data_IF_860188929063
#
_entry.id   IF_860188929063
#
_cell.length_a   1.000
_cell.length_b   1.000
_cell.length_c   1.000
_cell.angle_alpha   90.00
_cell.angle_beta   90.00
_cell.angle_gamma   90.00
#
_symmetry.space_group_name_H-M   'P 1'
#
loop_
_entity.id
_entity.type
_entity.pdbx_description
1 polymer ?
#
# COMPACT_ATOMS: atom_id res chain seq x y z
N UNK A 1 -17.89 20.55 -14.43
CA UNK A 1 -18.44 20.75 -12.80
C UNK A 1 -18.27 19.69 -11.97
N UNK A 2 -18.55 18.42 -11.99
CA UNK A 2 -18.37 17.43 -10.55
C UNK A 2 -16.86 17.27 -10.71
N UNK A 3 -16.22 17.26 -11.58
CA UNK A 3 -14.79 16.42 -11.06
C UNK A 3 -14.06 17.12 -10.72
N UNK A 4 -13.83 18.84 -10.75
CA UNK A 4 -13.23 19.79 -9.91
C UNK A 4 -13.51 19.43 -8.69
N UNK A 5 -14.87 19.52 -8.26
CA UNK A 5 -15.30 19.20 -6.46
C UNK A 5 -15.19 17.79 -5.97
N UNK A 6 -15.15 17.16 -6.74
CA UNK A 6 -14.47 15.59 -6.56
C UNK A 6 -13.13 16.03 -6.15
N UNK A 7 -12.38 16.36 -6.62
CA UNK A 7 -10.36 16.50 -6.56
C UNK A 7 -10.47 17.21 -5.60
N UNK A 8 -11.33 18.61 -4.99
CA UNK A 8 -11.04 19.18 -4.13
C UNK A 8 -11.42 18.48 -3.01
N UNK A 9 -12.92 17.89 -2.57
CA UNK A 9 -13.04 17.05 -1.66
C UNK A 9 -12.14 15.67 -1.42
N UNK A 10 -11.92 15.45 -2.39
CA UNK A 10 -10.96 14.20 -1.46
C UNK A 10 -9.65 14.36 -1.46
N UNK A 11 -9.30 15.65 -1.83
CA UNK A 11 -7.45 16.00 -1.71
C UNK A 11 -7.36 17.03 -0.82
N UNK A 12 -8.20 17.87 -0.73
CA UNK A 12 -8.20 18.90 0.58
C UNK A 12 -8.42 18.47 2.00
N UNK A 13 -10.13 18.14 1.46
CA UNK A 13 -10.84 17.19 3.03
C UNK A 13 -10.62 15.91 3.34
N UNK A 14 -10.86 15.04 2.68
CA UNK A 14 -10.34 13.94 3.04
C UNK A 14 -8.31 13.68 2.69
N UNK A 15 -7.47 14.68 2.44
CA UNK A 15 -6.28 14.68 2.20
C UNK A 15 -5.50 13.33 1.39
N UNK A 16 -6.62 12.59 0.81
CA UNK A 16 -5.93 11.54 -0.28
C UNK A 16 -4.93 12.25 -1.26
N UNK A 17 -4.42 11.53 -1.50
CA UNK A 17 -3.23 11.48 -2.74
C UNK A 17 -3.13 11.21 -4.03
N UNK A 18 -4.13 9.79 -3.61
CA UNK A 18 -4.07 8.98 -5.10
C UNK A 18 -5.40 8.31 -5.46
N UNK A 19 -5.33 7.93 -6.40
CA UNK A 19 -6.80 7.50 -6.55
C UNK A 19 -6.67 5.75 -7.23
N UNK A 20 -6.85 4.78 -6.02
CA UNK A 20 -6.52 3.51 -6.61
C UNK A 20 -7.39 2.76 -7.41
N UNK A 21 -7.27 2.82 -9.03
CA UNK A 21 -7.72 2.26 -10.15
C UNK A 21 -6.72 0.40 -10.07
N UNK A 22 -7.84 0.18 -11.26
CA UNK A 22 -7.61 -1.14 -11.63
C UNK A 22 -8.21 -2.24 -10.56
N UNK A 23 -7.25 -3.40 -10.74
CA UNK A 23 -7.86 -4.77 -10.02
C UNK A 23 -7.12 -5.58 -10.54
N UNK A 24 -6.87 -6.96 -9.35
CA UNK A 24 -6.10 -7.76 -8.49
C UNK A 24 -6.04 -8.71 -9.21
N UNK A 25 -4.78 -8.64 -10.41
CA UNK A 25 -4.70 -10.15 -11.29
C UNK A 25 -4.09 -11.36 -10.25
N UNK A 26 -4.19 -11.16 -8.93
CA UNK A 26 -3.64 -12.51 -8.51
C UNK A 26 -2.21 -12.84 -8.56
N UNK A 27 -1.22 -12.39 -8.79
CA UNK A 27 0.21 -12.27 -9.48
C UNK A 27 0.96 -12.62 -8.53
N UNK A 28 0.12 -12.70 -7.08
CA UNK A 28 1.26 -13.32 -5.52
C UNK A 28 2.28 -12.05 -4.99
N UNK A 29 2.92 -11.00 -5.82
CA UNK A 29 3.64 -10.29 -5.54
C UNK A 29 3.20 -9.71 -4.37
N UNK A 30 1.92 -8.81 -3.81
CA UNK A 30 2.17 -8.26 -3.09
C UNK A 30 2.22 -9.27 -1.87
N UNK A 31 2.54 -10.78 -1.99
CA UNK A 31 2.75 -11.53 -0.38
C UNK A 31 4.19 -12.35 -0.24
N UNK A 32 5.00 -11.66 -1.36
CA UNK A 32 6.33 -12.09 -1.08
C UNK A 32 7.46 -11.34 -0.08
N UNK A 33 7.28 -9.67 -0.26
CA UNK A 33 8.04 -9.10 0.45
C UNK A 33 6.82 -7.77 1.38
N UNK A 34 6.41 -8.05 2.43
CA UNK A 34 5.72 -7.82 3.45
C UNK A 34 6.57 -6.80 4.53
N UNK A 35 6.31 -5.36 4.81
CA UNK A 35 6.56 -4.57 6.10
C UNK A 35 5.11 -4.68 6.71
N UNK A 36 5.37 -4.68 8.12
CA UNK A 36 4.14 -4.57 8.98
C UNK A 36 4.39 -2.86 9.56
N UNK A 37 3.84 -2.89 9.42
CA UNK A 37 3.36 -1.00 9.92
C UNK A 37 2.54 -0.90 11.10
N UNK A 38 3.35 -1.12 12.69
CA UNK A 38 2.28 -1.11 13.42
C UNK A 38 2.60 0.36 14.48
N UNK A 39 0.89 1.19 14.70
CA UNK A 39 1.21 2.22 14.70
C UNK A 39 2.03 3.14 13.88
N UNK A 40 3.34 3.83 14.93
CA UNK A 40 4.15 4.84 14.22
C UNK A 40 5.08 4.15 13.59
N UNK A 41 6.04 2.95 13.95
CA UNK A 41 6.79 2.21 13.43
C UNK A 41 6.57 0.84 12.83
N UNK A 42 7.43 0.29 11.53
CA UNK A 42 8.20 -0.91 11.38
C UNK A 42 8.22 -1.98 12.35
N UNK A 43 7.48 -2.99 12.33
CA UNK A 43 7.60 -3.92 13.07
C UNK A 43 9.53 -4.82 13.03
N UNK A 44 10.38 -4.12 13.62
CA UNK A 44 11.46 -4.96 13.69
C UNK A 44 12.20 -6.06 14.58
N UNK A 45 11.20 -6.37 15.85
CA UNK A 45 11.43 -7.62 16.67
C UNK A 45 10.47 -8.92 16.71
N UNK A 46 11.33 -9.94 16.43
CA UNK A 46 10.14 -11.04 16.49
C UNK A 46 9.26 -10.98 17.71
N UNK A 47 10.15 -10.98 18.81
CA UNK A 47 9.02 -10.81 20.22
C UNK A 47 7.75 -9.58 20.09
N UNK A 48 8.17 -8.81 19.43
CA UNK A 48 7.17 -8.06 19.24
C UNK A 48 6.12 -8.40 18.06
N UNK A 49 5.92 -8.90 16.96
CA UNK A 49 5.38 -9.49 16.31
C UNK A 49 4.87 -10.80 17.12
N UNK A 50 5.64 -11.69 17.32
CA UNK A 50 4.25 -12.23 18.18
C UNK A 50 3.46 -11.94 18.95
N UNK A 51 3.78 -11.70 19.92
CA UNK A 51 2.72 -10.71 20.25
C UNK A 51 1.47 -9.79 19.62
N UNK A 52 2.02 -9.55 18.86
CA UNK A 52 0.80 -9.11 16.95
C UNK A 52 -0.20 -10.51 16.83
N UNK A 53 0.93 -11.80 16.74
CA UNK A 53 -0.34 -12.62 16.36
C UNK A 53 -1.41 -12.83 17.39
N UNK A 54 -1.55 -12.71 18.76
CA UNK A 54 -2.12 -12.97 19.50
C UNK A 54 -3.02 -12.00 19.02
N UNK A 55 -3.31 -10.65 18.55
CA UNK A 55 -4.05 -9.35 18.38
C UNK A 55 -5.05 -9.81 17.25
N UNK A 56 -4.80 -10.24 16.04
CA UNK A 56 -5.55 -10.52 14.74
C UNK A 56 -4.51 -11.43 14.01
N UNK A 57 -5.96 -12.36 13.69
CA UNK A 57 -5.57 -13.75 12.75
C UNK A 57 -4.59 -13.38 11.46
N UNK A 58 -4.90 -11.97 10.99
CA UNK A 58 -4.05 -11.47 10.02
C UNK A 58 -2.26 -11.90 9.89
N UNK A 59 -2.06 -11.36 11.15
CA UNK A 59 -0.81 -11.61 11.44
C UNK A 59 -0.38 -13.13 11.54
N UNK A 60 -0.88 -14.07 11.78
CA UNK A 60 -0.82 -15.35 11.96
C UNK A 60 -1.00 -16.20 10.53
N UNK A 61 -1.03 -15.58 9.46
CA UNK A 61 -0.58 -16.10 7.98
C UNK A 61 0.67 -14.66 7.28
N UNK A 62 1.43 -14.80 8.39
CA UNK A 62 3.15 -14.13 8.16
C UNK A 62 3.96 -14.86 8.60
N UNK A 63 5.03 -15.06 7.74
CA UNK A 63 6.11 -15.52 8.56
C UNK A 63 7.40 -14.63 8.03
N UNK A 64 8.43 -14.99 9.26
CA UNK A 64 9.49 -13.64 8.81
C UNK A 64 10.73 -14.40 7.93
N UNK A 65 10.77 -14.10 6.92
CA UNK A 65 12.19 -14.36 5.81
C UNK A 65 13.16 -13.46 6.02
N UNK A 66 13.38 -12.37 7.01
CA UNK A 66 14.66 -11.79 6.97
C UNK A 66 14.50 -10.16 7.97
N UNK A 67 15.32 -9.67 7.79
CA UNK A 67 15.35 -8.19 8.25
C UNK A 67 16.40 -7.40 7.64
N UNK A 68 16.34 -5.98 7.48
CA UNK A 68 16.66 -5.17 6.90
C UNK A 68 16.73 -3.75 7.95
N UNK A 69 17.39 -2.47 7.70
CA UNK A 69 17.59 -1.83 8.44
C UNK A 69 15.93 -0.89 8.59
N UNK A 70 15.09 -1.00 7.68
CA UNK A 70 13.36 -0.54 7.40
C UNK A 70 12.68 -1.58 9.19
N UNK A 71 12.69 -3.22 9.10
CA UNK A 71 12.60 -3.77 10.01
C UNK A 71 12.69 -4.69 9.57
N UNK A 72 11.02 -6.16 10.12
CA UNK A 72 10.84 -7.44 9.75
C UNK A 72 10.68 -7.79 7.74
N UNK A 73 11.11 -8.32 7.34
CA UNK A 73 10.58 -8.60 6.12
C UNK A 73 9.97 -9.86 5.89
N UNK A 74 8.25 -9.73 5.97
CA UNK A 74 7.56 -11.00 6.19
C UNK A 74 7.23 -11.41 4.38
N UNK A 75 6.55 -13.15 4.21
CA UNK A 75 6.02 -13.54 3.13
C UNK A 75 4.69 -14.27 3.89
N UNK A 76 3.56 -13.79 2.99
CA UNK A 76 2.30 -14.38 3.39
C UNK A 76 1.82 -16.31 3.11
N UNK A 77 2.02 -17.31 3.98
CA UNK A 77 1.81 -18.56 4.13
C UNK A 77 0.66 -18.83 3.09
N UNK A 78 0.01 -17.97 2.72
CA UNK A 78 -1.30 -18.05 1.84
C UNK A 78 -0.94 -17.89 -0.11
N UNK A 79 0.74 -17.52 0.07
CA UNK A 79 1.26 -17.51 -1.18
C UNK A 79 1.17 -19.16 -1.50
N UNK A 80 0.89 -19.68 -2.43
CA UNK A 80 1.43 -20.69 -3.07
C UNK A 80 2.42 -20.64 -3.86
N UNK A 81 3.58 -21.97 -3.71
CA UNK A 81 4.76 -22.04 -4.22
C UNK A 81 4.86 -21.86 -5.78
N UNK A 82 4.20 -22.57 -6.33
CA UNK A 82 3.84 -22.98 -7.47
C UNK A 82 3.15 -22.80 -8.51
N UNK A 83 2.01 -21.93 -8.09
CA UNK A 83 1.15 -20.99 -8.85
C UNK A 83 1.50 -19.83 -8.75
N UNK A 84 2.21 -19.26 -7.79
CA UNK A 84 2.35 -18.02 -7.07
C UNK A 84 0.71 -17.02 -6.78
N UNK A 85 -0.34 -18.07 -6.56
CA UNK A 85 -1.35 -17.04 -6.03
C UNK A 85 -1.79 -17.53 -5.25
N UNK A 86 -2.31 -16.74 -4.46
CA UNK A 86 -3.47 -16.58 -3.05
C UNK A 86 -4.51 -17.57 -2.82
N UNK A 87 -4.42 -18.51 -1.59
CA UNK A 87 -4.71 -19.63 -1.63
C UNK A 87 -6.07 -19.52 -1.16
N UNK A 88 -5.89 -18.36 -0.38
CA UNK A 88 -7.49 -17.74 0.24
C UNK A 88 -7.55 -16.64 -0.36
N UNK A 89 -7.60 -16.08 -1.79
CA UNK A 89 -8.23 -14.90 -2.12
C UNK A 89 -9.53 -14.72 -2.07
N UNK A 90 -10.32 -15.61 -2.59
CA UNK A 90 -11.79 -15.07 -2.24
C UNK A 90 -12.23 -14.67 -0.64
N UNK A 91 -11.29 -14.94 0.45
CA UNK A 91 -11.81 -15.30 1.83
C UNK A 91 -10.74 -13.96 2.02
N UNK A 92 -9.64 -13.57 1.05
CA UNK A 92 -8.97 -12.81 1.67
C UNK A 92 -9.16 -11.84 3.00
N UNK A 93 -8.66 -11.41 4.38
CA UNK A 93 -8.49 -10.50 4.68
C UNK A 93 -8.99 -8.88 4.29
N UNK A 94 -9.00 -8.01 5.23
CA UNK A 94 -9.90 -6.53 4.53
C UNK A 94 -8.43 -5.35 3.97
N UNK A 95 -7.34 -5.87 5.10
CA UNK A 95 -5.93 -5.64 4.80
C UNK A 95 -5.42 -6.02 2.87
N UNK A 96 -5.87 -6.78 2.64
CA UNK A 96 -5.27 -7.56 1.82
C UNK A 96 -6.21 -6.83 0.38
N UNK A 97 -7.72 -6.34 0.92
CA UNK A 97 -8.63 -5.74 -0.15
C UNK A 97 -8.76 -4.63 -0.61
N UNK A 98 -7.74 -4.07 0.38
CA UNK A 98 -7.47 -2.50 0.62
C UNK A 98 -6.45 -2.48 -0.24
N UNK A 99 -5.34 -3.25 -0.26
CA UNK A 99 -4.38 -2.86 -0.86
C UNK A 99 -4.63 -2.67 -2.77
N UNK A 100 -3.47 -1.37 -3.36
CA UNK A 100 -2.52 -1.09 -2.07
C UNK A 100 -2.70 0.27 -1.55
N UNK A 101 -2.17 0.59 -0.40
CA UNK A 101 -2.73 1.73 0.25
C UNK A 101 -1.36 2.66 -0.12
N UNK A 102 -1.49 3.88 0.01
CA UNK A 102 -0.75 5.17 -0.11
C UNK A 102 0.43 5.27 0.56
N UNK A 103 0.46 4.80 1.85
CA UNK A 103 1.63 4.71 2.58
C UNK A 103 2.78 3.42 2.39
N UNK A 104 2.41 2.81 0.84
CA UNK A 104 3.41 1.97 0.55
C UNK A 104 4.37 2.79 -0.08
N UNK A 105 3.83 4.09 -0.85
CA UNK A 105 5.19 4.98 -1.72
C UNK A 105 5.32 5.86 -1.00
N UNK A 106 4.79 6.29 0.62
CA UNK A 106 5.36 7.13 1.64
C UNK A 106 6.80 6.74 1.95
N UNK A 107 7.07 4.70 1.92
CA UNK A 107 8.00 4.50 2.23
C UNK A 107 8.87 4.28 1.01
N UNK A 108 8.76 4.39 -0.08
CA UNK A 108 9.28 4.21 -1.62
C UNK A 108 9.20 2.88 -2.23
N UNK A 109 8.03 2.73 -1.72
CA UNK A 109 7.81 1.32 -2.16
C UNK A 109 6.90 1.34 -3.23
N UNK A 110 7.24 0.44 -4.47
CA UNK A 110 6.46 0.37 -5.87
C UNK A 110 5.38 -0.50 -6.30
N UNK A 111 4.89 -0.63 -6.79
CA UNK A 111 3.99 -1.78 -7.39
C UNK A 111 4.47 -2.76 -8.63
N UNK A 112 4.91 -3.82 -8.43
CA UNK A 112 5.44 -4.84 -9.25
C UNK A 112 4.31 -4.40 -10.75
N UNK A 113 5.81 -4.56 -12.00
CA UNK A 113 4.81 -4.42 -12.83
C UNK A 113 3.53 -5.05 -13.66
N UNK A 114 3.64 -6.20 -12.91
CA UNK A 114 2.45 -7.38 -13.11
C UNK A 114 1.30 -7.00 -12.17
N UNK A 115 1.48 -5.89 -11.53
CA UNK A 115 0.02 -5.47 -10.77
C UNK A 115 -0.92 -4.76 -12.10
N UNK A 116 -2.09 -5.49 -11.26
CA UNK A 116 -3.36 -5.04 -12.05
C UNK A 116 -4.28 -3.79 -11.25
N UNK A 117 -3.42 -3.54 -10.10
CA UNK A 117 -3.98 -2.03 -9.75
C UNK A 117 -2.84 -0.71 -9.90
N UNK A 118 -3.33 0.72 -9.80
CA UNK A 118 -2.56 1.77 -10.00
C UNK A 118 -3.53 2.54 -9.27
N UNK A 119 -2.09 3.58 -9.14
CA UNK A 119 -2.15 4.88 -8.00
C UNK A 119 -1.81 5.91 -8.20
N UNK A 120 -3.32 6.94 -9.26
CA UNK A 120 -2.80 7.93 -9.97
C UNK A 120 -3.25 9.22 -8.84
N UNK A 121 -1.86 9.99 -9.15
CA UNK A 121 -2.86 11.57 -8.64
C UNK A 121 -3.70 12.23 -8.62
N UNK A 122 -4.23 12.47 -7.88
CA UNK A 122 -5.89 13.35 -7.41
C UNK A 122 -5.59 14.38 -8.40
N UNK A 123 -4.59 15.31 -7.88
CA UNK A 123 -4.12 16.31 -8.67
C UNK A 123 -2.69 16.30 -9.31
N UNK A 124 -2.82 15.62 -10.37
CA UNK A 124 -1.56 16.23 -11.67
C UNK A 124 -0.10 16.88 -10.96
N UNK A 125 0.86 16.41 -11.34
CA UNK A 125 2.07 17.09 -11.17
C UNK A 125 2.19 18.39 -11.73
N UNK A 126 1.77 18.31 -12.88
CA UNK A 126 1.71 19.50 -14.03
C UNK A 126 0.89 20.53 -13.61
N UNK A 127 -0.43 19.95 -13.62
CA UNK A 127 -1.13 21.14 -12.22
C UNK A 127 -0.70 21.90 -11.32
N UNK A 128 -0.07 20.93 -10.05
CA UNK A 128 0.78 21.97 -9.61
C UNK A 128 1.59 22.71 -9.71
N UNK A 129 2.66 22.29 -10.46
CA UNK A 129 3.81 23.05 -11.01
C UNK A 129 3.50 24.74 -12.13
N UNK A 130 2.24 24.58 -12.13
CA UNK A 130 1.36 25.15 -13.18
C UNK A 130 1.03 27.08 -12.23
N UNK A 131 0.47 26.08 -11.40
CA UNK A 131 0.01 26.84 -10.26
C UNK A 131 0.91 27.66 -9.22
N UNK A 132 2.31 26.83 -9.33
CA UNK A 132 3.52 27.35 -8.65
C UNK A 132 3.97 28.32 -9.34
N UNK A 133 4.13 28.04 -11.05
CA UNK A 133 4.82 29.47 -11.83
C UNK A 133 4.22 30.45 -11.98
N UNK A 134 2.53 30.38 -11.94
CA UNK A 134 1.75 31.13 -11.76
C UNK A 134 1.77 32.39 -10.28
N UNK A 135 2.10 31.44 -9.48
CA UNK A 135 2.35 32.50 -7.82
C UNK A 135 3.28 33.25 -7.97
N UNK A 136 4.22 32.28 -8.52
CA UNK A 136 6.14 33.28 -9.13
C UNK A 136 5.53 34.70 -9.20
N UNK A 137 5.16 34.52 -11.00
CA UNK A 137 5.13 35.33 -11.71
C UNK A 137 4.59 36.98 -11.04
N UNK A 138 3.61 36.34 -9.69
CA UNK A 138 3.18 37.52 -9.54
C UNK A 138 3.82 38.14 -8.13
N UNK A 139 4.98 37.54 -7.65
CA UNK A 139 5.69 38.46 -6.78
C UNK A 139 7.17 39.17 -7.08
#
# INVERSE_FOLDING_TARGET
>A
MFEGLRKFFLSKILRRKYYRTGKCKACGKCCTQIYVKHYKHVVSDEKEFEKLQYLHRFYTYLKVIGKDDIGLIFECKNLDPETHKCKIHKSRPGICRRYPQEELFSMGGALSEDCGYKMEPIVPFCEVLEKVIKRDKRS
#
